data_IF_491609700480
#
_entry.id   IF_491609700480
#
_cell.length_a   1.000
_cell.length_b   1.000
_cell.length_c   1.000
_cell.angle_alpha   90.00
_cell.angle_beta   90.00
_cell.angle_gamma   90.00
#
_symmetry.space_group_name_H-M   'P 1'
#
loop_
_entity.id
_entity.type
_entity.pdbx_description
1 polymer ?
#
# COMPACT_ATOMS: atom_id res chain seq x y z
N UNK A 1 -13.84 8.95 -12.67
CA UNK A 1 -12.85 7.72 -13.61
C UNK A 1 -11.81 7.15 -12.79
N UNK A 2 -12.13 5.56 -12.96
CA UNK A 2 -11.45 4.74 -12.11
C UNK A 2 -10.02 5.02 -12.67
N UNK A 3 -9.86 4.91 -13.12
CA UNK A 3 -8.16 5.69 -14.44
C UNK A 3 -6.86 6.33 -13.24
N UNK A 4 -7.86 7.66 -12.49
CA UNK A 4 -7.13 8.58 -11.68
C UNK A 4 -7.97 8.89 -10.89
N UNK A 5 -9.23 9.25 -11.20
CA UNK A 5 -9.93 10.37 -9.41
C UNK A 5 -10.26 9.63 -8.58
N UNK A 6 -10.23 8.14 -8.34
CA UNK A 6 -10.47 7.59 -7.51
C UNK A 6 -9.05 7.26 -6.95
N UNK A 7 -8.03 7.11 -7.29
CA UNK A 7 -7.21 7.19 -6.45
C UNK A 7 -6.05 8.19 -6.05
N UNK A 8 -6.46 9.26 -6.63
CA UNK A 8 -6.59 10.70 -6.13
C UNK A 8 -7.12 11.47 -4.38
N UNK A 9 -8.48 11.18 -4.73
CA UNK A 9 -9.49 10.47 -3.52
C UNK A 9 -9.34 9.81 -2.41
N UNK A 10 -8.94 8.66 -2.82
CA UNK A 10 -8.99 7.98 -1.91
C UNK A 10 -7.34 8.03 -0.88
N UNK A 11 -6.36 8.53 -1.58
CA UNK A 11 -4.87 8.46 -0.99
C UNK A 11 -5.29 10.16 -0.88
N UNK A 12 -5.71 11.42 -0.98
CA UNK A 12 -6.32 12.33 -0.02
C UNK A 12 -7.00 12.00 1.03
N UNK A 13 -7.94 11.33 0.96
CA UNK A 13 -8.84 10.67 2.31
C UNK A 13 -7.74 10.36 3.53
N UNK A 14 -6.51 9.65 2.97
CA UNK A 14 -5.68 9.10 3.83
C UNK A 14 -4.82 10.55 4.60
N UNK A 15 -4.10 11.33 3.61
CA UNK A 15 -3.52 12.12 4.37
C UNK A 15 -4.72 13.43 4.96
N UNK A 16 -5.78 13.25 4.72
CA UNK A 16 -6.85 13.77 5.82
C UNK A 16 -6.63 13.25 7.11
N UNK A 17 -6.78 12.13 7.12
CA UNK A 17 -6.66 11.13 8.83
C UNK A 17 -5.47 11.49 9.33
N UNK A 18 -4.26 11.53 8.48
CA UNK A 18 -3.26 12.02 9.27
C UNK A 18 -2.98 13.42 9.69
N UNK A 19 -3.55 14.45 9.09
CA UNK A 19 -3.61 15.81 9.28
C UNK A 19 -4.62 16.03 10.58
N UNK A 20 -5.61 15.13 10.47
CA UNK A 20 -7.07 14.95 11.36
C UNK A 20 -6.18 14.48 12.84
N UNK A 21 -5.22 13.90 13.00
CA UNK A 21 -4.26 13.70 14.11
C UNK A 21 -5.14 11.83 14.13
N UNK A 22 -5.51 11.44 13.47
CA UNK A 22 -6.11 10.44 13.58
C UNK A 22 -5.47 9.39 14.19
N UNK A 23 -4.27 9.14 13.93
CA UNK A 23 -3.05 8.30 14.59
C UNK A 23 -2.29 8.39 15.23
N UNK A 24 -2.16 9.60 15.68
CA UNK A 24 -1.76 9.95 16.95
C UNK A 24 -3.09 9.82 18.02
N UNK A 25 -4.26 10.14 17.82
CA UNK A 25 -5.32 9.34 18.52
C UNK A 25 -5.23 8.10 18.62
N UNK A 26 -5.25 7.42 17.67
CA UNK A 26 -5.25 5.78 17.67
C UNK A 26 -4.54 4.90 17.19
N UNK A 27 -3.31 4.83 17.81
CA UNK A 27 -2.41 4.45 17.54
C UNK A 27 -2.05 2.95 16.99
N UNK A 28 -3.00 2.64 17.15
CA UNK A 28 -3.34 0.94 16.79
C UNK A 28 -4.29 0.68 15.80
N UNK A 29 -4.34 1.93 14.89
CA UNK A 29 -5.62 1.61 13.98
C UNK A 29 -4.64 1.54 12.76
N UNK A 30 -5.63 -0.07 11.91
CA UNK A 30 -4.76 -0.18 10.89
C UNK A 30 -5.69 0.24 9.52
N UNK A 31 -5.13 0.69 8.72
CA UNK A 31 -5.85 1.39 7.09
C UNK A 31 -5.24 0.37 6.64
N UNK A 32 -6.24 -0.47 5.47
CA UNK A 32 -5.85 -0.87 3.73
C UNK A 32 -6.31 0.35 3.15
N UNK A 33 -5.04 0.53 1.80
CA UNK A 33 -4.84 1.37 1.00
C UNK A 33 -4.99 0.26 -0.65
N UNK A 34 -6.21 0.26 -1.58
CA UNK A 34 -5.69 -0.66 -2.51
C UNK A 34 -5.13 0.10 -3.83
N UNK A 35 -4.90 -0.63 -4.59
CA UNK A 35 -4.23 0.13 -5.97
C UNK A 35 -2.78 0.23 -5.77
N UNK A 36 -1.85 -0.07 -5.45
CA UNK A 36 -0.31 0.22 -4.93
C UNK A 36 -0.34 1.29 -3.97
N UNK A 37 -1.39 1.32 -3.31
CA UNK A 37 -1.09 2.77 -2.10
C UNK A 37 -2.20 4.19 -2.80
N UNK A 38 -2.68 4.11 -3.72
CA UNK A 38 -3.31 5.08 -3.66
C UNK A 38 -2.89 6.34 -4.20
N UNK A 39 -1.74 6.50 -5.05
CA UNK A 39 -0.84 7.55 -5.13
C UNK A 39 0.24 7.52 -3.75
N UNK A 40 -0.33 7.24 -2.66
CA UNK A 40 0.29 7.61 -1.70
C UNK A 40 1.81 7.41 -1.17
N UNK A 41 2.45 6.07 -1.88
CA UNK A 41 3.93 5.71 -1.83
C UNK A 41 4.59 6.74 -2.47
N UNK A 42 4.54 6.88 -4.06
CA UNK A 42 4.83 7.33 -4.88
C UNK A 42 4.97 9.31 -4.43
N UNK A 43 4.57 9.80 -3.52
CA UNK A 43 4.42 11.00 -3.34
C UNK A 43 5.35 10.85 -1.62
N UNK A 44 5.27 10.13 -0.91
CA UNK A 44 5.87 9.51 0.69
C UNK A 44 6.82 10.94 0.83
N UNK A 45 7.68 10.49 0.22
CA UNK A 45 9.14 11.89 0.54
C UNK A 45 8.51 13.33 0.31
N UNK A 46 7.62 13.73 -0.49
CA UNK A 46 7.28 15.06 -0.71
C UNK A 46 6.37 15.14 0.21
N UNK A 47 5.26 14.28 0.75
CA UNK A 47 3.73 14.63 1.65
C UNK A 47 4.45 14.74 3.24
N UNK A 48 5.72 13.78 3.43
CA UNK A 48 6.15 13.61 4.38
C UNK A 48 7.35 14.94 5.03
N UNK A 49 7.92 15.57 3.81
CA UNK A 49 8.66 17.01 3.73
C UNK A 49 7.31 18.33 4.38
N UNK A 50 6.79 18.47 3.47
CA UNK A 50 5.88 19.57 3.51
C UNK A 50 4.63 19.49 5.12
N UNK A 51 4.12 18.14 5.54
CA UNK A 51 3.02 17.98 6.00
C UNK A 51 3.37 17.19 7.48
N UNK A 52 4.51 17.04 7.75
CA UNK A 52 4.80 16.76 8.88
C UNK A 52 5.43 17.95 10.00
N UNK A 53 5.34 19.40 9.16
CA UNK A 53 5.65 20.81 10.02
C UNK A 53 4.31 20.90 10.80
N UNK A 54 4.75 20.82 12.03
CA UNK A 54 3.81 21.44 12.94
C UNK A 54 2.76 20.08 13.68
N UNK A 55 3.66 18.61 12.92
CA UNK A 55 3.06 17.77 13.41
C UNK A 55 3.41 17.40 14.56
N UNK A 56 2.77 16.65 15.43
CA UNK A 56 4.21 15.69 16.72
C UNK A 56 5.11 13.99 15.77
N UNK A 57 3.82 13.27 15.02
CA UNK A 57 4.22 12.59 14.41
C UNK A 57 4.66 12.86 12.69
N UNK A 58 5.54 12.29 11.90
CA UNK A 58 5.61 12.31 10.81
C UNK A 58 4.76 11.31 10.29
N UNK A 59 4.32 11.97 8.72
CA UNK A 59 3.54 10.87 8.06
C UNK A 59 3.94 9.91 7.50
N UNK A 60 5.29 9.86 7.25
CA UNK A 60 6.26 8.06 6.67
C UNK A 60 6.19 7.75 7.83
N UNK A 61 6.29 7.95 8.87
CA UNK A 61 6.27 7.50 10.59
C UNK A 61 4.74 6.18 10.52
N UNK A 62 3.69 7.31 10.12
CA UNK A 62 2.16 6.96 10.36
C UNK A 62 2.04 6.03 9.24
N UNK A 63 2.58 6.60 8.04
CA UNK A 63 2.44 5.01 6.77
C UNK A 63 2.99 4.19 6.91
N UNK A 64 4.19 4.08 7.59
CA UNK A 64 4.66 2.77 7.78
C UNK A 64 4.08 1.96 8.91
N UNK A 65 3.61 3.02 9.93
CA UNK A 65 2.81 1.99 10.97
C UNK A 65 1.33 1.80 11.47
N UNK A 66 0.64 2.71 10.05
CA UNK A 66 -0.95 2.06 10.00
C UNK A 66 -0.71 1.67 8.89
N UNK A 67 -0.44 1.35 7.66
CA UNK A 67 -0.87 1.23 6.40
C UNK A 67 -0.57 -0.44 5.84
N UNK A 68 -1.88 -0.99 5.16
CA UNK A 68 -1.18 -1.83 4.41
C UNK A 68 -1.45 -1.74 3.16
N UNK A 69 -0.98 -2.36 1.88
CA UNK A 69 -1.20 -1.82 0.63
C UNK A 69 -1.45 -2.55 -0.28
N UNK A 70 -2.20 -2.81 -0.99
CA UNK A 70 -2.92 -4.08 -1.81
C UNK A 70 -2.46 -3.86 -2.98
N UNK A 71 -2.27 -4.75 -3.92
CA UNK A 71 -2.00 -4.57 -5.28
C UNK A 71 -2.91 -4.79 -6.31
N UNK A 72 -4.36 -4.53 -5.59
CA UNK A 72 -5.92 -4.34 -6.55
C UNK A 72 -5.81 -3.82 -7.50
N UNK A 73 -6.02 -4.03 -8.71
CA UNK A 73 -6.46 -3.26 -10.10
C UNK A 73 -5.07 -3.03 -10.64
N UNK A 74 -4.04 -2.93 -10.24
CA UNK A 74 -2.86 -2.40 -10.66
C UNK A 74 -1.51 -3.84 -10.84
N UNK A 75 -1.24 -4.01 -11.96
CA UNK A 75 -0.49 -5.60 -11.95
C UNK A 75 0.65 -5.17 -12.96
N UNK A 76 0.99 -4.03 -12.49
CA UNK A 76 2.66 -3.94 -13.17
C UNK A 76 3.89 -3.92 -12.20
N UNK A 77 5.30 -4.39 -12.94
CA UNK A 77 6.30 -4.19 -12.01
C UNK A 77 6.58 -3.20 -11.71
N UNK A 78 6.46 -2.59 -12.31
CA UNK A 78 7.15 -0.48 -12.44
C UNK A 78 6.38 0.12 -11.30
N UNK A 79 5.34 -0.17 -10.77
CA UNK A 79 4.65 0.75 -9.00
C UNK A 79 4.93 -0.35 -8.04
N UNK A 80 5.19 -2.01 -8.53
CA UNK A 80 5.98 -2.12 -7.51
C UNK A 80 7.18 -2.24 -7.21
N UNK A 81 8.23 -1.70 -7.85
CA UNK A 81 9.58 -1.50 -7.75
C UNK A 81 9.35 -0.45 -7.10
N UNK A 82 9.00 0.61 -6.55
CA UNK A 82 8.65 1.70 -6.05
C UNK A 82 8.19 1.18 -4.56
N UNK A 83 6.72 0.51 -4.44
CA UNK A 83 6.34 0.16 -3.48
C UNK A 83 7.12 -0.71 -2.61
N UNK A 84 8.23 -1.20 -2.92
CA UNK A 84 8.95 -1.95 -2.00
C UNK A 84 10.05 -1.63 -1.92
N UNK A 85 10.54 -0.19 -2.49
CA UNK A 85 11.75 0.40 -1.94
C UNK A 85 11.07 1.77 -0.98
N UNK A 86 9.94 1.56 -0.98
CA UNK A 86 9.66 2.98 0.73
C UNK A 86 8.39 2.31 1.46
N UNK A 87 7.93 0.66 1.16
CA UNK A 87 7.52 -0.09 2.63
C UNK A 87 7.58 -1.23 2.32
N UNK A 88 7.67 -1.87 3.92
CA UNK A 88 8.41 -3.47 4.58
C UNK A 88 7.27 -3.99 3.28
N UNK A 89 7.56 -4.99 2.78
CA UNK A 89 7.00 -5.97 2.23
C UNK A 89 5.97 -6.64 3.58
N UNK A 90 6.45 -6.51 4.80
CA UNK A 90 5.18 -7.15 6.06
C UNK A 90 3.87 -6.08 5.29
N UNK A 91 4.01 -5.35 5.18
CA UNK A 91 3.02 -4.30 5.00
C UNK A 91 2.23 -4.40 3.70
N UNK A 92 2.38 -5.30 2.69
CA UNK A 92 2.33 -5.54 1.20
C UNK A 92 1.39 -6.52 0.98
N UNK A 93 0.29 -6.83 0.29
CA UNK A 93 -0.68 -8.04 0.32
C UNK A 93 -1.13 -8.26 -1.28
N UNK A 94 -1.35 -9.23 -1.53
CA UNK A 94 -1.71 -9.37 -2.98
C UNK A 94 -3.39 -9.35 -2.69
N UNK A 95 -3.89 -8.40 -3.69
CA UNK A 95 -5.23 -8.16 -4.02
C UNK A 95 -5.75 -8.28 -5.43
N UNK A 96 -6.87 -8.78 -6.04
CA UNK A 96 -7.26 -8.71 -7.56
C UNK A 96 -8.47 -7.33 -8.07
N UNK A 97 -8.92 -6.76 -6.94
CA UNK A 97 -10.05 -6.24 -7.49
C UNK A 97 -11.13 -6.78 -8.16
N UNK A 98 -11.73 -8.00 -7.71
CA UNK A 98 -12.75 -8.87 -8.70
C UNK A 98 -14.04 -8.50 -8.17
N UNK A 99 -14.85 -7.88 -9.04
CA UNK A 99 -15.41 -7.90 -10.51
C UNK A 99 -14.72 -7.12 -11.47
N UNK A 100 -13.97 -6.19 -10.89
CA UNK A 100 -13.63 -5.05 -11.79
C UNK A 100 -12.75 -5.37 -12.95
N UNK A 101 -11.47 -5.99 -11.76
CA UNK A 101 -10.05 -7.04 -12.74
C UNK A 101 -10.40 -8.12 -12.57
N UNK A 102 -9.79 -8.92 -13.65
CA UNK A 102 -9.81 -10.68 -13.63
C UNK A 102 -8.52 -11.09 -13.33
N UNK A 103 -8.89 -12.52 -12.55
CA UNK A 103 -8.09 -13.02 -11.20
C UNK A 103 -6.91 -13.81 -12.13
N UNK A 104 -6.92 -13.68 -13.58
CA UNK A 104 -5.86 -14.31 -14.48
C UNK A 104 -4.81 -13.20 -14.54
N UNK A 105 -4.81 -11.80 -14.34
CA UNK A 105 -4.47 -10.75 -14.56
C UNK A 105 -3.52 -10.78 -13.40
N UNK A 106 -3.92 -10.97 -12.27
CA UNK A 106 -3.58 -11.25 -10.86
C UNK A 106 -2.48 -11.90 -10.63
N UNK A 107 -3.09 -13.36 -11.22
CA UNK A 107 -1.96 -14.45 -11.15
C UNK A 107 -1.01 -14.28 -12.03
N UNK A 108 -1.05 -13.49 -13.23
CA UNK A 108 -0.15 -13.49 -14.27
C UNK A 108 1.33 -12.40 -13.40
N UNK A 109 0.55 -11.48 -13.03
CA UNK A 109 0.82 -10.88 -12.12
C UNK A 109 2.44 -11.01 -10.84
N UNK A 110 1.86 -12.02 -10.07
CA UNK A 110 2.58 -12.57 -9.10
C UNK A 110 3.56 -13.74 -9.49
N UNK A 111 3.12 -14.57 -10.92
CA UNK A 111 3.94 -15.14 -11.58
C UNK A 111 4.87 -14.22 -11.97
N UNK A 112 4.56 -12.84 -12.33
CA UNK A 112 5.96 -12.13 -13.07
C UNK A 112 6.49 -11.43 -12.03
N UNK A 113 6.35 -10.98 -10.84
CA UNK A 113 7.25 -10.57 -9.69
C UNK A 113 7.39 -11.51 -9.01
N UNK A 114 7.37 -12.79 -9.00
CA UNK A 114 8.09 -14.25 -8.80
C UNK A 114 9.37 -14.08 -9.40
N UNK A 115 9.03 -14.35 -10.76
CA UNK A 115 10.24 -14.54 -11.74
C UNK A 115 10.94 -13.31 -11.77
N UNK A 116 10.73 -12.31 -10.97
CA UNK A 116 11.61 -10.56 -11.70
C UNK A 116 13.14 -10.18 -10.49
N UNK A 117 13.04 -11.80 -9.55
CA UNK A 117 13.89 -11.21 -8.61
C UNK A 117 14.00 -9.86 -7.62
N UNK A 118 12.79 -9.56 -7.69
CA UNK A 118 12.76 -8.11 -6.74
C UNK A 118 12.84 -8.30 -5.36
N UNK A 119 11.96 -9.31 -5.60
CA UNK A 119 11.36 -10.36 -3.92
C UNK A 119 12.02 -11.95 -3.95
N UNK A 120 12.66 -12.04 -2.36
CA UNK A 120 13.15 -12.91 -2.41
C UNK A 120 11.23 -14.06 -2.07
N UNK A 121 11.97 -15.59 -1.83
CA UNK A 121 11.21 -16.06 -1.97
C UNK A 121 10.07 -16.12 -0.74
N UNK A 122 10.83 -15.82 0.29
CA UNK A 122 10.27 -15.60 1.73
C UNK A 122 8.88 -14.30 1.55
N UNK A 123 9.64 -13.33 1.05
CA UNK A 123 8.74 -11.93 0.63
C UNK A 123 8.01 -12.16 -0.08
N UNK A 124 8.04 -13.22 -1.13
CA UNK A 124 7.24 -13.19 -1.89
C UNK A 124 5.57 -14.09 -0.99
N UNK A 125 6.13 -15.01 -0.51
CA UNK A 125 5.16 -15.74 0.64
C UNK A 125 4.47 -14.14 1.32
N UNK A 126 4.93 -13.53 2.14
CA UNK A 126 4.26 -12.61 2.72
C UNK A 126 3.29 -11.72 2.20
N UNK A 127 3.68 -11.29 1.01
CA UNK A 127 2.34 -10.60 -0.42
C UNK A 127 1.37 -11.74 -0.23
N UNK A 128 2.05 -12.61 -0.74
CA UNK A 128 0.78 -13.35 -1.60
C UNK A 128 -0.29 -14.20 -0.51
N UNK A 129 0.11 -13.80 1.07
CA UNK A 129 -0.66 -14.56 1.69
C UNK A 129 -0.42 -14.39 3.09
N UNK A 130 0.86 -14.37 3.89
CA UNK A 130 1.08 -14.18 5.37
C UNK A 130 1.06 -13.00 5.95
N UNK A 131 0.91 -11.80 5.24
CA UNK A 131 0.25 -10.83 5.64
C UNK A 131 -0.99 -10.64 5.70
N UNK A 132 -1.92 -11.20 4.91
CA UNK A 132 -3.03 -11.02 5.31
C UNK A 132 -3.46 -11.99 6.21
N UNK A 133 -3.30 -13.31 6.43
CA UNK A 133 -3.16 -14.00 7.41
C UNK A 133 -2.68 -13.25 8.86
N UNK A 134 -1.89 -12.75 9.19
CA UNK A 134 -1.39 -12.08 10.55
C UNK A 134 -2.54 -10.63 10.50
N UNK A 135 -2.90 -10.13 9.67
CA UNK A 135 -3.70 -8.89 9.88
C UNK A 135 -4.82 -9.22 10.54
N UNK A 136 -5.55 -10.40 9.80
CA UNK A 136 -7.39 -10.82 10.06
C UNK A 136 -7.20 -12.17 10.72
N UNK A 137 -6.04 -12.32 11.60
CA UNK A 137 -5.61 -13.85 12.22
C UNK A 137 -6.54 -15.10 11.60
N UNK A 138 -6.31 -15.28 10.42
CA UNK A 138 -6.73 -16.53 10.13
C UNK A 138 -5.87 -17.73 10.28
#
# INVERSE_FOLDING_TARGET
MPAWGWHERAGLGFLRLYLGGVFERFPALQVILGHMGELVPYFLSRTDHYLSVNQTMRFKDAYARNVYVTTSGIFSLDPMATLLRVTDHKRIMYSVDWPFSRNEDGAAFMQALRDSGMVTEGEFRDIAFRNVERLVRL
#
